data_IF_146999075454
#
_entry.id   IF_146999075454
#
_cell.length_a   1.000
_cell.length_b   1.000
_cell.length_c   1.000
_cell.angle_alpha   90.00
_cell.angle_beta   90.00
_cell.angle_gamma   90.00
#
_symmetry.space_group_name_H-M   'P 1'
#
loop_
_entity.id
_entity.type
_entity.pdbx_description
1 polymer ?
#
# COMPACT_ATOMS: atom_id res chain seq x y z
N UNK A 1 -8.33 20.70 18.85
CA UNK A 1 -7.52 20.98 17.89
C UNK A 1 -6.36 20.50 18.71
N UNK A 2 -5.33 19.36 18.47
CA UNK A 2 -3.88 19.27 18.70
C UNK A 2 -3.00 20.94 18.11
N UNK A 3 -2.33 21.20 19.21
CA UNK A 3 -1.51 22.68 19.32
C UNK A 3 -0.33 22.67 18.26
N UNK A 4 0.21 22.93 17.46
CA UNK A 4 0.96 22.61 16.68
C UNK A 4 2.22 22.08 17.42
N UNK A 5 2.92 22.65 18.64
CA UNK A 5 3.76 21.96 19.43
C UNK A 5 3.09 20.30 19.93
N UNK A 6 2.11 20.44 20.12
CA UNK A 6 1.23 18.61 20.16
C UNK A 6 1.55 17.95 19.06
N UNK A 7 1.60 18.58 17.57
CA UNK A 7 1.54 17.63 16.46
C UNK A 7 3.50 17.93 16.02
N UNK A 8 4.27 18.34 16.36
CA UNK A 8 5.18 18.39 16.44
C UNK A 8 6.17 17.32 17.53
N UNK A 9 5.63 17.17 18.20
CA UNK A 9 6.07 16.37 19.85
C UNK A 9 5.67 15.28 19.28
N UNK A 10 4.54 14.69 18.53
CA UNK A 10 4.01 13.57 17.96
C UNK A 10 5.47 13.02 16.79
N UNK A 11 6.25 13.53 16.26
CA UNK A 11 7.00 12.79 14.80
C UNK A 11 7.77 12.25 15.81
N UNK A 12 8.58 11.34 15.97
CA UNK A 12 9.15 10.62 16.47
C UNK A 12 10.64 10.87 15.74
N UNK A 13 10.62 11.33 14.67
CA UNK A 13 11.85 11.78 14.49
C UNK A 13 12.22 13.31 14.27
N UNK A 14 11.42 14.41 15.18
CA UNK A 14 11.73 15.19 16.08
C UNK A 14 12.10 14.96 17.40
N UNK A 15 12.60 14.28 17.89
CA UNK A 15 12.98 13.46 19.27
C UNK A 15 14.06 12.85 18.72
N UNK A 16 15.50 13.13 19.84
CA UNK A 16 16.59 12.50 20.24
C UNK A 16 16.45 10.89 19.33
N UNK A 17 17.52 10.68 18.40
CA UNK A 17 17.91 9.27 17.99
C UNK A 17 17.57 8.44 19.62
N UNK A 18 17.18 7.33 19.36
CA UNK A 18 17.52 6.46 20.73
C UNK A 18 18.95 5.86 20.99
N UNK A 19 19.34 5.80 21.99
CA UNK A 19 21.19 5.47 22.31
C UNK A 19 21.59 4.40 21.96
N UNK A 20 20.07 2.97 22.09
CA UNK A 20 20.32 1.95 22.02
C UNK A 20 19.63 1.14 20.68
N UNK A 21 20.03 0.40 20.04
CA UNK A 21 18.56 -0.46 18.96
C UNK A 21 17.15 -0.70 19.61
N UNK A 22 16.03 -0.34 18.31
CA UNK A 22 14.97 -1.05 19.32
C UNK A 22 15.06 -2.19 19.37
N UNK A 23 14.40 -3.24 20.31
CA UNK A 23 14.46 -4.50 20.39
C UNK A 23 13.31 -5.78 19.32
N UNK A 24 13.65 -5.70 17.82
CA UNK A 24 12.76 -7.01 17.10
C UNK A 24 12.26 -7.94 17.79
N UNK A 25 10.29 -8.10 17.57
CA UNK A 25 10.31 -9.53 17.77
C UNK A 25 10.10 -10.17 16.45
N UNK A 26 10.19 -11.41 17.16
CA UNK A 26 9.68 -12.64 16.06
C UNK A 26 8.88 -12.57 14.94
N UNK A 27 7.67 -12.06 15.34
CA UNK A 27 6.69 -11.58 14.28
C UNK A 27 6.92 -10.62 13.77
N UNK A 28 5.79 -10.35 12.62
CA UNK A 28 6.02 -9.05 11.76
C UNK A 28 5.01 -8.20 12.45
N UNK A 29 5.43 -6.83 13.13
CA UNK A 29 4.58 -5.82 14.24
C UNK A 29 4.82 -4.55 13.54
N UNK A 30 4.24 -4.06 13.04
CA UNK A 30 4.23 -2.47 12.17
C UNK A 30 3.39 -1.84 12.45
N UNK A 31 3.40 -0.90 11.81
CA UNK A 31 2.26 0.47 11.85
C UNK A 31 2.19 1.38 10.45
N UNK A 32 1.09 1.71 10.09
CA UNK A 32 1.11 2.65 9.28
C UNK A 32 1.52 3.98 9.43
N UNK A 33 3.11 4.28 8.62
CA UNK A 33 3.82 5.41 8.69
C UNK A 33 3.53 6.33 8.08
N UNK A 34 3.72 8.01 8.23
CA UNK A 34 3.87 9.03 7.51
C UNK A 34 4.60 9.16 6.65
N UNK A 35 4.83 9.32 5.13
CA UNK A 35 5.84 9.41 4.29
C UNK A 35 6.07 11.15 4.88
N UNK A 36 5.44 11.95 5.59
CA UNK A 36 5.96 13.57 5.46
C UNK A 36 7.75 13.90 5.41
N UNK A 37 7.95 14.82 4.91
CA UNK A 37 9.52 14.85 4.78
C UNK A 37 10.36 13.92 3.91
N UNK A 38 9.48 13.43 2.95
CA UNK A 38 9.93 11.96 1.79
C UNK A 38 9.85 10.77 2.60
N UNK A 39 9.37 9.82 1.31
CA UNK A 39 9.16 8.19 1.81
C UNK A 39 9.71 7.61 2.35
N UNK A 40 11.48 7.85 2.34
CA UNK A 40 12.42 6.94 3.06
C UNK A 40 12.01 7.31 4.72
N UNK A 41 11.74 8.50 4.95
CA UNK A 41 11.38 9.06 6.62
C UNK A 41 10.85 7.97 7.16
N UNK A 42 9.37 7.27 6.41
CA UNK A 42 8.71 6.49 6.74
C UNK A 42 9.50 5.31 7.70
N UNK A 43 10.53 4.61 6.92
CA UNK A 43 11.36 3.44 7.34
C UNK A 43 12.55 4.12 8.80
N UNK A 44 12.37 5.40 8.66
CA UNK A 44 13.09 5.55 10.25
C UNK A 44 12.31 5.83 11.16
N UNK A 45 10.97 6.52 10.77
CA UNK A 45 9.72 6.35 12.22
C UNK A 45 9.33 4.88 12.25
N UNK A 46 9.19 3.61 11.35
CA UNK A 46 8.89 2.20 11.87
C UNK A 46 10.42 1.93 12.45
N UNK A 47 10.94 2.01 12.26
CA UNK A 47 12.74 1.34 13.40
C UNK A 47 12.58 1.96 14.79
N UNK A 48 12.43 3.54 15.07
CA UNK A 48 12.80 4.05 16.14
C UNK A 48 11.04 4.03 17.08
N UNK A 49 10.04 3.53 16.31
CA UNK A 49 9.18 3.09 17.20
C UNK A 49 9.11 1.32 17.34
N UNK A 50 9.91 0.65 17.18
CA UNK A 50 10.21 -0.60 17.28
C UNK A 50 10.16 -1.83 16.61
N UNK A 51 9.05 -1.35 15.29
CA UNK A 51 8.36 -1.98 14.31
C UNK A 51 9.79 -2.96 13.52
N UNK A 52 9.71 -3.84 13.04
CA UNK A 52 10.53 -4.68 12.05
C UNK A 52 8.99 -4.93 10.45
N UNK A 53 7.81 -4.36 10.32
CA UNK A 53 7.40 -3.90 9.14
C UNK A 53 6.74 -2.76 9.08
N UNK A 54 5.80 -2.17 7.92
CA UNK A 54 5.28 -0.75 8.15
C UNK A 54 4.67 -0.74 6.83
N UNK A 55 3.22 -0.23 6.73
CA UNK A 55 2.78 0.22 6.04
C UNK A 55 2.90 2.08 5.55
N UNK A 56 2.57 2.03 4.09
CA UNK A 56 2.69 3.52 3.83
C UNK A 56 1.64 3.92 2.60
N UNK A 57 0.96 5.46 2.56
CA UNK A 57 0.78 5.64 1.12
C UNK A 57 2.21 5.85 0.65
N UNK A 58 2.18 5.69 -0.77
CA UNK A 58 3.33 5.83 -1.56
C UNK A 58 2.68 7.37 -2.24
N UNK A 59 1.52 8.14 -2.30
CA UNK A 59 1.13 8.93 -3.01
C UNK A 59 -0.34 9.69 -2.05
N UNK A 60 -0.62 10.70 -2.43
CA UNK A 60 -1.17 11.60 -1.29
C UNK A 60 -2.64 10.97 -1.53
N UNK A 61 -3.33 10.47 -0.94
CA UNK A 61 -5.01 9.22 -0.54
C UNK A 61 -5.43 10.56 -0.55
N UNK A 62 -5.90 11.68 -0.67
CA UNK A 62 -7.08 12.65 -1.45
C UNK A 62 -6.65 13.24 -2.57
N UNK A 63 -5.69 12.95 -3.59
CA UNK A 63 -5.50 13.69 -4.56
C UNK A 63 -5.27 12.69 -5.67
N UNK A 64 -5.69 12.97 -6.69
CA UNK A 64 -5.16 11.74 -7.98
C UNK A 64 -4.29 12.05 -8.86
N UNK A 65 -4.10 13.54 -8.35
CA UNK A 65 -2.54 13.69 -9.22
C UNK A 65 -1.19 13.36 -7.98
N UNK A 66 -0.29 12.30 -8.06
CA UNK A 66 0.72 11.90 -7.37
C UNK A 66 1.51 12.55 -7.40
N UNK A 67 2.75 13.18 -6.27
CA UNK A 67 4.09 13.63 -6.36
C UNK A 67 4.91 12.78 -7.49
N UNK A 68 6.45 13.10 -7.27
CA UNK A 68 7.15 12.58 -8.51
C UNK A 68 8.42 12.04 -7.12
N UNK A 69 8.51 10.69 -6.73
CA UNK A 69 9.48 10.09 -6.43
C UNK A 69 10.76 9.89 -7.13
N UNK A 70 12.15 10.84 -5.92
CA UNK A 70 12.84 11.18 -6.64
C UNK A 70 14.00 9.61 -6.58
N UNK A 71 14.50 9.22 -7.58
CA UNK A 71 15.75 8.35 -7.58
C UNK A 71 16.42 8.28 -5.92
N UNK A 72 17.26 9.15 -5.85
CA UNK A 72 17.62 8.53 -3.82
C UNK A 72 16.73 8.69 -2.90
N UNK A 73 15.54 8.85 -3.00
CA UNK A 73 14.27 8.80 -1.88
C UNK A 73 14.43 7.04 -1.72
N UNK A 74 14.17 6.47 -3.15
CA UNK A 74 13.60 5.01 -3.51
C UNK A 74 14.90 4.28 -2.91
N UNK A 75 16.31 4.81 -2.84
CA UNK A 75 17.58 4.29 -3.20
C UNK A 75 17.72 4.21 -1.23
N UNK A 76 17.83 5.53 -0.85
CA UNK A 76 17.35 5.46 1.15
C UNK A 76 16.62 4.32 1.66
N UNK A 77 15.55 4.71 1.14
CA UNK A 77 14.43 3.97 0.97
C UNK A 77 14.91 2.55 1.65
N UNK A 78 15.03 1.69 0.39
CA UNK A 78 15.46 0.41 -0.12
C UNK A 78 16.87 0.11 1.09
N UNK A 79 18.24 1.43 1.26
CA UNK A 79 19.14 1.11 2.08
C UNK A 79 18.63 0.83 3.48
N UNK A 80 17.59 1.45 3.81
CA UNK A 80 17.05 2.05 5.59
C UNK A 80 17.05 0.73 5.82
N UNK A 81 15.87 -0.40 4.85
CA UNK A 81 14.93 -1.02 5.30
C UNK A 81 15.98 -2.48 5.51
N UNK A 82 17.24 -2.42 4.85
CA UNK A 82 17.99 -3.11 4.79
C UNK A 82 18.72 -3.55 5.81
N UNK A 83 18.90 -1.85 6.39
CA UNK A 83 20.17 -1.47 7.18
C UNK A 83 19.12 -2.12 8.71
N UNK A 84 18.01 -1.82 8.74
CA UNK A 84 17.22 -2.16 10.74
C UNK A 84 16.37 -3.07 10.02
N UNK A 85 16.69 -4.08 8.95
CA UNK A 85 16.43 -5.64 8.88
C UNK A 85 14.19 -5.70 8.58
N UNK A 86 13.65 -4.04 8.48
CA UNK A 86 12.32 -4.18 8.31
C UNK A 86 11.97 -4.31 7.15
N UNK A 87 11.04 -5.57 6.76
CA UNK A 87 10.04 -6.45 6.01
C UNK A 87 9.16 -6.68 7.12
N UNK A 88 7.75 -7.26 5.90
CA UNK A 88 7.92 -6.04 4.65
C UNK A 88 7.54 -4.68 4.47
N UNK A 89 7.78 -4.07 3.17
CA UNK A 89 7.38 -2.90 3.66
C UNK A 89 5.73 -3.14 2.35
N UNK A 90 4.76 -2.43 2.87
CA UNK A 90 3.19 -2.62 2.10
C UNK A 90 2.53 -1.14 1.50
N UNK A 91 2.31 -0.88 0.50
CA UNK A 91 1.83 0.67 0.44
C UNK A 91 0.25 -0.16 0.12
N UNK A 92 -0.67 1.32 0.58
CA UNK A 92 -1.60 1.02 0.75
C UNK A 92 -1.99 2.05 -0.27
N UNK A 93 -3.08 1.58 -1.67
CA UNK A 93 -3.61 2.46 -2.62
C UNK A 93 -4.05 3.69 -1.91
N UNK A 94 -4.16 5.10 -3.24
CA UNK A 94 -5.26 5.74 -2.67
C UNK A 94 -6.84 5.42 -2.47
N UNK A 95 -7.35 6.23 -1.14
CA UNK A 95 -8.55 5.73 -1.22
C UNK A 95 -9.65 6.32 -2.23
N UNK A 96 -8.99 7.17 -3.55
CA UNK A 96 -9.78 7.53 -4.63
C UNK A 96 -10.05 6.36 -5.57
N UNK A 97 -9.01 5.03 -5.54
CA UNK A 97 -9.05 3.77 -6.27
C UNK A 97 -10.28 3.01 -6.81
N UNK A 98 -11.49 3.33 -7.03
CA UNK A 98 -12.30 2.25 -6.86
C UNK A 98 -12.49 1.38 -8.41
N UNK A 99 -11.78 0.26 -8.69
CA UNK A 99 -11.63 -0.89 -10.11
C UNK A 99 -12.76 -1.25 -10.53
N UNK A 100 -14.03 -1.37 -9.12
CA UNK A 100 -14.96 -1.47 -9.71
C UNK A 100 -16.38 -0.45 -9.64
N UNK A 101 -15.89 0.50 -10.34
CA UNK A 101 -16.48 1.96 -10.24
C UNK A 101 -17.71 1.60 -11.87
N UNK A 102 -18.67 1.60 -12.18
CA UNK A 102 -19.50 1.48 -12.72
C UNK A 102 -19.45 2.79 -13.91
N UNK A 103 -19.09 4.00 -13.36
CA UNK A 103 -18.89 4.85 -13.85
C UNK A 103 -17.79 5.32 -14.68
N UNK A 104 -17.59 5.26 -15.81
CA UNK A 104 -16.40 4.99 -17.03
C UNK A 104 -14.95 6.04 -16.71
N UNK A 105 -15.51 7.11 -16.36
CA UNK A 105 -14.47 8.50 -15.78
C UNK A 105 -13.78 7.92 -14.85
N UNK A 106 -14.58 7.49 -13.92
CA UNK A 106 -14.25 7.47 -12.48
C UNK A 106 -13.11 5.93 -12.45
N UNK A 107 -13.75 5.10 -13.41
CA UNK A 107 -12.74 3.49 -13.73
C UNK A 107 -11.62 3.86 -14.44
N UNK A 108 -11.00 4.64 -15.05
CA UNK A 108 -10.12 5.51 -15.94
C UNK A 108 -9.33 5.79 -15.06
N UNK A 109 -9.68 7.02 -14.51
CA UNK A 109 -8.98 7.60 -13.55
C UNK A 109 -8.34 6.61 -12.08
N UNK A 110 -8.91 5.67 -11.81
CA UNK A 110 -8.71 4.26 -10.96
C UNK A 110 -7.81 3.57 -11.46
N UNK A 111 -7.69 3.01 -12.88
CA UNK A 111 -6.91 2.38 -13.07
C UNK A 111 -5.74 2.83 -13.38
N UNK A 112 -5.68 4.70 -14.04
CA UNK A 112 -3.92 4.97 -14.02
C UNK A 112 -3.64 5.63 -12.74
N UNK A 113 -4.31 5.73 -11.55
CA UNK A 113 -3.86 5.99 -10.00
C UNK A 113 -3.29 4.21 -9.93
N UNK A 114 -3.96 3.34 -9.70
CA UNK A 114 -3.57 2.05 -9.74
C UNK A 114 -2.24 1.78 -10.38
N UNK A 115 -1.96 2.18 -11.44
CA UNK A 115 -0.52 1.32 -12.13
C UNK A 115 0.40 2.75 -11.61
N UNK A 116 0.07 3.54 -11.82
CA UNK A 116 1.14 4.19 -10.65
C UNK A 116 1.74 3.86 -9.40
N UNK A 117 0.76 3.65 -8.84
CA UNK A 117 0.75 2.94 -7.38
C UNK A 117 1.83 1.30 -7.86
N UNK A 118 1.47 0.75 -8.57
CA UNK A 118 2.04 -0.41 -8.89
C UNK A 118 3.78 -0.19 -9.10
N UNK A 119 3.81 0.88 -10.10
CA UNK A 119 5.09 1.78 -10.50
C UNK A 119 6.03 2.22 -9.24
N UNK A 120 4.94 2.67 -8.65
CA UNK A 120 5.91 3.66 -7.43
C UNK A 120 6.44 2.55 -6.10
N UNK A 121 5.57 0.96 -5.98
CA UNK A 121 5.60 -0.01 -5.34
C UNK A 121 6.67 -0.72 -5.91
N UNK A 122 7.50 -0.86 -7.03
CA UNK A 122 8.47 -1.36 -7.80
C UNK A 122 9.47 -0.61 -6.93
N UNK A 123 9.41 0.68 -7.38
CA UNK A 123 10.62 1.69 -7.08
C UNK A 123 10.94 1.91 -5.75
N UNK A 124 9.67 1.99 -4.62
CA UNK A 124 10.44 1.77 -3.43
C UNK A 124 10.87 0.24 -3.28
N UNK A 125 10.60 -0.94 -3.77
CA UNK A 125 11.18 -2.18 -3.50
C UNK A 125 9.90 -2.64 -2.23
N UNK A 126 8.87 -2.06 -2.26
CA UNK A 126 7.18 -3.06 -1.46
C UNK A 126 7.35 -4.11 -2.28
N UNK A 127 6.50 -4.90 -0.78
CA UNK A 127 6.24 -6.42 -0.94
C UNK A 127 4.92 -6.73 -1.45
N UNK A 128 4.42 -6.04 -0.70
CA UNK A 128 2.97 -5.79 -1.15
C UNK A 128 1.95 -4.69 -1.09
N UNK A 129 0.76 -4.62 -2.03
CA UNK A 129 -0.04 -3.56 -2.48
C UNK A 129 -1.06 -4.33 -1.77
N UNK A 130 -2.37 -3.08 -1.09
CA UNK A 130 -3.17 -3.14 -0.17
C UNK A 130 -4.62 -2.21 -1.36
N UNK A 131 -5.07 -2.95 -2.21
CA UNK A 131 -6.10 -2.68 -2.74
C UNK A 131 -7.41 -2.92 -2.34
N UNK A 132 -8.60 -1.51 -1.80
CA UNK A 132 -9.43 -1.99 -1.66
C UNK A 132 -10.09 -2.25 -2.88
N UNK A 133 -11.46 -3.33 -3.20
CA UNK A 133 -12.16 -3.71 -4.28
C UNK A 133 -12.99 -2.58 -5.23
N UNK A 134 -13.29 -1.58 -4.21
CA UNK A 134 -14.17 -0.37 -4.05
C UNK A 134 -15.75 -0.77 -3.93
N UNK A 135 -16.59 0.26 -4.37
CA UNK A 135 -17.77 0.24 -4.90
C UNK A 135 -18.51 -0.12 -5.84
N UNK A 136 -19.14 -1.09 -6.03
CA UNK A 136 -20.19 -1.49 -7.19
C UNK A 136 -21.44 -0.97 -7.39
N UNK A 137 -21.64 0.07 -6.70
CA UNK A 137 -22.81 0.78 -6.38
C UNK A 137 -24.04 0.12 -7.01
N UNK A 138 -24.61 -0.84 -6.49
CA UNK A 138 -25.85 -1.23 -6.79
C UNK A 138 -26.21 -2.58 -7.56
N UNK A 139 -24.81 -3.19 -8.24
CA UNK A 139 -24.41 -4.47 -8.66
C UNK A 139 -24.51 -5.49 -7.59
N UNK A 140 -24.57 -6.69 -8.24
CA UNK A 140 -23.95 -7.91 -7.22
C UNK A 140 -22.77 -7.97 -6.63
N UNK A 141 -22.49 -8.14 -5.59
CA UNK A 141 -21.51 -8.29 -4.88
C UNK A 141 -20.38 -9.36 -5.86
N UNK A 142 -20.88 -9.97 -6.26
CA UNK A 142 -19.54 -11.36 -6.99
C UNK A 142 -19.37 -10.31 -8.49
N UNK A 143 -20.67 -9.36 -8.94
CA UNK A 143 -19.91 -8.84 -10.04
C UNK A 143 -19.19 -7.78 -10.07
N UNK A 144 -19.10 -7.19 -8.79
CA UNK A 144 -18.41 -5.73 -8.54
C UNK A 144 -16.45 -6.30 -8.23
N UNK A 145 -16.73 -7.46 -7.67
CA UNK A 145 -15.66 -8.58 -7.42
C UNK A 145 -14.86 -8.66 -8.48
N UNK A 146 -15.63 -10.16 -9.77
CA UNK A 146 -15.17 -10.16 -10.81
C UNK A 146 -14.76 -8.80 -11.66
N UNK A 147 -15.23 -7.88 -11.28
CA UNK A 147 -14.93 -6.22 -12.34
C UNK A 147 -13.71 -5.44 -11.63
N UNK A 148 -13.53 -5.88 -10.29
CA UNK A 148 -12.04 -4.99 -9.53
C UNK A 148 -11.41 -6.16 -9.95
N UNK A 149 -11.34 -7.74 -10.14
CA UNK A 149 -10.25 -8.63 -9.91
C UNK A 149 -9.74 -8.46 -11.91
N UNK A 150 -10.50 -8.57 -12.14
CA UNK A 150 -10.11 -8.42 -13.87
C UNK A 150 -9.72 -7.30 -14.87
N UNK A 151 -9.65 -5.99 -13.62
CA UNK A 151 -8.67 -4.60 -13.83
C UNK A 151 -7.81 -4.53 -13.10
N UNK A 152 -7.71 -5.42 -12.31
CA UNK A 152 -6.56 -5.39 -11.37
C UNK A 152 -5.37 -6.39 -11.88
N UNK A 153 -5.86 -7.34 -12.91
CA UNK A 153 -5.12 -8.23 -13.67
C UNK A 153 -4.33 -7.66 -14.89
N UNK A 154 -5.51 -6.60 -15.49
CA UNK A 154 -5.16 -6.13 -16.21
C UNK A 154 -3.94 -4.78 -16.14
N UNK A 155 -3.97 -4.17 -15.60
CA UNK A 155 -3.00 -3.48 -14.70
C UNK A 155 -2.01 -4.36 -13.95
N UNK A 156 -1.87 -5.20 -13.45
CA UNK A 156 -0.40 -5.88 -13.66
C UNK A 156 0.03 -6.64 -15.11
N UNK A 157 -0.82 -6.98 -15.59
CA UNK A 157 0.01 -7.28 -17.19
C UNK A 157 0.18 -6.53 -18.03
N UNK A 158 0.08 -5.11 -18.11
CA UNK A 158 0.45 -4.19 -18.33
C UNK A 158 1.75 -3.45 -17.80
N UNK A 159 2.20 -3.87 -16.93
CA UNK A 159 3.27 -3.84 -16.16
C UNK A 159 4.05 -4.98 -15.97
N UNK A 160 3.90 -5.91 -16.58
CA UNK A 160 4.47 -7.18 -16.58
C UNK A 160 5.79 -7.11 -17.29
N UNK A 161 6.19 -6.00 -18.31
CA UNK A 161 7.09 -5.60 -19.42
C UNK A 161 7.99 -4.55 -18.09
N UNK A 162 7.76 -4.39 -17.42
CA UNK A 162 8.28 -3.07 -16.18
C UNK A 162 8.61 -4.24 -14.64
N UNK A 163 8.03 -5.40 -14.85
CA UNK A 163 8.13 -6.36 -13.40
C UNK A 163 9.09 -7.26 -13.77
N UNK A 164 9.62 -7.65 -15.24
CA UNK A 164 10.60 -8.54 -15.47
C UNK A 164 11.71 -8.09 -15.31
N UNK A 165 12.17 -6.75 -14.77
CA UNK A 165 13.64 -6.47 -14.55
C UNK A 165 13.41 -6.49 -13.18
N UNK A 166 12.89 -6.79 -12.47
CA UNK A 166 12.57 -7.14 -10.79
C UNK A 166 11.98 -8.11 -9.65
N UNK A 167 12.66 -9.35 -10.03
CA UNK A 167 12.37 -10.38 -9.56
C UNK A 167 12.05 -11.04 -7.99
N UNK A 168 11.35 -9.74 -7.31
CA UNK A 168 10.96 -9.55 -6.07
C UNK A 168 9.65 -9.47 -6.13
N UNK A 169 8.87 -8.74 -6.93
CA UNK A 169 7.15 -8.13 -6.68
C UNK A 169 6.43 -9.34 -6.54
N UNK A 170 6.24 -9.44 -5.24
CA UNK A 170 5.70 -11.27 -5.36
C UNK A 170 4.26 -11.57 -5.10
N UNK A 171 3.64 -10.22 -4.55
CA UNK A 171 2.00 -10.53 -4.40
C UNK A 171 1.03 -8.65 -4.25
N UNK A 172 -0.11 -8.64 -4.89
CA UNK A 172 -0.66 -7.80 -3.80
C UNK A 172 -1.91 -8.69 -3.44
N UNK A 173 -2.15 -7.93 -2.54
CA UNK A 173 -2.76 -8.29 -1.19
C UNK A 173 -4.47 -7.52 -1.73
N UNK A 174 -5.28 -8.05 -2.24
CA UNK A 174 -6.42 -7.13 -2.75
C UNK A 174 -7.21 -7.27 -1.17
N UNK A 175 -7.65 -5.90 -0.17
CA UNK A 175 -8.85 -6.20 0.65
C UNK A 175 -10.05 -6.24 -0.05
N UNK A 176 -10.88 -7.27 0.31
CA UNK A 176 -12.07 -7.24 0.06
C UNK A 176 -12.99 -6.82 0.76
N UNK A 177 -12.49 -6.93 2.36
CA UNK A 177 -13.27 -6.37 3.20
C UNK A 177 -14.39 -4.54 3.21
N UNK A 178 -14.18 -4.58 2.46
CA UNK A 178 -14.44 -2.62 1.95
C UNK A 178 -15.35 -2.95 0.90
N UNK A 179 -15.63 -3.76 0.76
CA UNK A 179 -17.24 -3.75 -0.52
C UNK A 179 -17.93 -3.02 0.87
N UNK A 180 -18.07 -2.06 0.71
CA UNK A 180 -19.61 -1.36 1.38
C UNK A 180 -20.63 -1.57 0.63
N UNK A 181 -21.59 -2.45 1.27
CA UNK A 181 -22.87 -2.70 1.15
C UNK A 181 -23.33 -3.38 2.45
N UNK A 182 -24.78 -2.23 2.71
CA UNK A 182 -25.15 -2.45 3.96
C UNK A 182 -25.73 -3.59 4.61
N UNK A 183 -25.40 -4.53 3.68
CA UNK A 183 -25.69 -6.30 4.29
C UNK A 183 -23.76 -6.65 5.01
N UNK A 184 -23.21 -5.71 5.15
CA UNK A 184 -21.88 -6.59 5.58
C UNK A 184 -21.94 -6.90 7.41
N UNK A 185 -22.84 -6.60 7.83
CA UNK A 185 -22.29 -6.72 9.36
C UNK A 185 -22.79 -8.02 9.82
N UNK A 186 -22.49 -9.80 8.97
CA UNK A 186 -22.42 -10.79 9.48
C UNK A 186 -21.81 -11.80 8.18
N UNK A 187 -20.36 -12.14 8.41
CA UNK A 187 -20.49 -13.42 8.06
C UNK A 187 -18.73 -13.87 8.24
N UNK A 188 -18.36 -14.79 8.70
CA UNK A 188 -17.05 -15.15 9.13
C UNK A 188 -16.55 -15.71 7.32
N UNK A 189 -14.93 -15.53 7.39
CA UNK A 189 -14.27 -15.57 6.41
C UNK A 189 -13.84 -17.35 6.04
N UNK A 190 -14.07 -17.93 5.03
CA UNK A 190 -13.87 -19.10 4.76
C UNK A 190 -12.32 -19.17 3.06
N UNK A 191 -11.22 -19.73 3.37
CA UNK A 191 -10.42 -19.44 2.70
C UNK A 191 -10.36 -20.37 1.14
N UNK A 192 -10.35 -19.22 0.36
CA UNK A 192 -10.62 -20.11 -1.24
C UNK A 192 -9.44 -19.24 -2.43
N UNK A 193 -8.75 -17.93 -2.09
CA UNK A 193 -7.66 -17.08 -3.04
C UNK A 193 -6.82 -18.05 -3.35
N UNK A 194 -6.03 -19.27 -2.50
CA UNK A 194 -4.74 -19.66 -2.88
C UNK A 194 -4.75 -20.87 -3.75
N UNK A 195 -5.71 -21.39 -4.78
CA UNK A 195 -5.61 -22.20 -5.60
C UNK A 195 -5.36 -21.98 -7.04
N UNK A 196 -6.08 -20.14 -7.79
CA UNK A 196 -6.08 -19.95 -9.02
C UNK A 196 -4.76 -18.80 -9.34
N UNK A 197 -3.85 -19.05 -8.86
CA UNK A 197 -2.38 -18.61 -9.28
C UNK A 197 -1.50 -19.05 -9.22
N UNK A 198 -1.34 -20.40 -9.85
CA UNK A 198 -0.73 -21.26 -10.26
C UNK A 198 -0.73 -22.06 -11.54
N UNK A 199 -1.64 -20.87 -12.56
CA UNK A 199 -1.42 -21.16 -13.81
C UNK A 199 -1.15 -20.16 -14.97
N UNK A 200 -0.72 -19.08 -14.29
CA UNK A 200 -0.12 -18.28 -15.49
C UNK A 200 1.35 -18.30 -15.25
#
# INVERSE_FOLDING_TARGET
MPTKWEQESRDILKRPAPTEPPRLTSRRIGIHTSTSGGVETAAERAYRLGCNTFQIFSSSPRMWKPYQLAKGQCGEMIRLREKYGIVPLVIHTSYLVNLASVTEEFLNKSIQAFRGEVERALALGAQYLVLHAGSYRGLRREEGLARAAFRSNEVFQLNQDTLVQRSKFGRAMVDVSRCHCKLCSRQKWSRTWSKKADLL
#
